data_IF_084988909281
#
_entry.id   IF_084988909281
#
_cell.length_a   1.000
_cell.length_b   1.000
_cell.length_c   1.000
_cell.angle_alpha   90.00
_cell.angle_beta   90.00
_cell.angle_gamma   90.00
#
_symmetry.space_group_name_H-M   'P 1'
#
loop_
_entity.id
_entity.type
_entity.pdbx_description
1 polymer ?
#
# COMPACT_ATOMS: atom_id res chain seq x y z
N UNK A 1 -0.60 18.02 15.11
CA UNK A 1 -0.68 18.86 14.04
C UNK A 1 0.01 18.44 12.51
N UNK A 2 1.20 18.37 12.59
CA UNK A 2 1.77 18.08 11.54
C UNK A 2 2.13 16.79 10.56
N UNK A 3 1.76 15.82 11.18
CA UNK A 3 1.56 14.64 10.53
C UNK A 3 0.35 14.43 9.78
N UNK A 4 -0.88 15.10 9.24
CA UNK A 4 -1.52 14.94 8.54
C UNK A 4 -1.09 15.56 7.40
N UNK A 5 -0.51 16.77 7.48
CA UNK A 5 0.81 17.79 6.07
C UNK A 5 1.07 16.73 5.22
N UNK A 6 1.98 16.30 6.34
CA UNK A 6 3.45 15.36 5.67
C UNK A 6 2.80 13.66 5.06
N UNK A 7 1.62 13.33 5.13
CA UNK A 7 0.75 12.26 4.18
C UNK A 7 -0.01 13.00 3.23
N UNK A 8 -0.72 13.96 3.24
CA UNK A 8 -0.85 14.67 2.18
C UNK A 8 0.00 14.51 0.98
N UNK A 9 0.92 15.55 1.37
CA UNK A 9 2.42 15.56 0.63
C UNK A 9 2.12 14.34 -0.20
N UNK A 10 2.98 13.35 0.86
CA UNK A 10 3.23 12.11 0.35
C UNK A 10 2.88 11.15 -0.57
N UNK A 11 1.39 10.97 -0.69
CA UNK A 11 -0.06 11.05 -0.81
C UNK A 11 0.25 11.83 -2.55
N UNK A 12 0.40 13.24 -2.35
CA UNK A 12 0.63 13.60 -3.86
C UNK A 12 1.98 13.65 -4.55
N UNK A 13 2.87 13.42 -4.19
CA UNK A 13 4.12 12.76 -4.84
C UNK A 13 3.62 11.65 -5.46
N UNK A 14 3.63 10.73 -4.86
CA UNK A 14 2.74 9.22 -5.09
C UNK A 14 2.20 9.36 -6.28
N UNK A 15 1.08 10.53 -6.43
CA UNK A 15 0.09 10.51 -7.51
C UNK A 15 0.71 11.15 -8.99
N UNK A 16 1.61 12.31 -8.18
CA UNK A 16 2.16 12.78 -9.39
C UNK A 16 3.31 12.10 -10.12
N UNK A 17 4.24 11.42 -9.50
CA UNK A 17 4.97 10.19 -9.94
C UNK A 17 3.64 9.25 -11.01
N UNK A 18 3.11 8.69 -10.70
CA UNK A 18 2.16 7.93 -10.95
C UNK A 18 1.49 8.38 -12.25
N UNK A 19 1.34 9.78 -12.63
CA UNK A 19 1.16 10.66 -13.73
C UNK A 19 2.06 10.70 -14.71
N UNK A 20 3.49 11.09 -14.17
CA UNK A 20 4.47 11.50 -15.03
C UNK A 20 4.49 10.23 -15.39
N UNK A 21 4.87 8.66 -14.81
CA UNK A 21 4.85 7.47 -15.74
C UNK A 21 3.76 7.20 -16.67
N UNK A 22 2.55 7.21 -16.46
CA UNK A 22 1.47 7.14 -17.72
C UNK A 22 1.64 8.21 -18.80
N UNK A 23 2.23 9.48 -18.55
CA UNK A 23 3.10 9.92 -19.71
C UNK A 23 4.14 9.78 -20.08
N UNK A 24 5.21 9.14 -19.68
CA UNK A 24 6.21 8.49 -20.25
C UNK A 24 5.79 7.31 -20.99
N UNK A 25 4.89 6.82 -20.61
CA UNK A 25 4.41 5.26 -21.52
C UNK A 25 3.72 5.87 -22.42
N UNK A 26 2.99 6.79 -22.79
CA UNK A 26 2.64 7.62 -23.60
C UNK A 26 3.21 7.83 -24.77
N UNK A 27 4.38 9.03 -24.61
CA UNK A 27 5.43 9.37 -25.11
C UNK A 27 6.55 8.30 -25.54
N UNK A 28 6.56 7.35 -24.49
CA UNK A 28 7.22 6.02 -25.53
C UNK A 28 6.49 5.39 -26.55
N UNK A 29 5.35 5.00 -26.44
CA UNK A 29 4.13 4.64 -27.56
C UNK A 29 4.14 5.21 -28.45
N UNK A 30 4.20 6.80 -28.13
CA UNK A 30 4.22 7.53 -29.38
C UNK A 30 5.83 7.68 -30.44
N UNK A 31 6.55 7.12 -29.92
CA UNK A 31 8.26 7.54 -29.99
C UNK A 31 8.25 6.19 -30.91
N UNK A 32 7.76 5.27 -30.27
CA UNK A 32 8.08 4.01 -31.33
C UNK A 32 6.60 4.43 -32.83
N UNK A 33 5.92 4.85 -33.13
CA UNK A 33 5.17 4.67 -34.20
C UNK A 33 5.59 5.56 -35.11
N UNK A 34 7.10 6.28 -34.92
CA UNK A 34 7.18 7.44 -35.96
C UNK A 34 8.81 7.25 -35.70
N UNK A 35 9.68 6.41 -36.74
CA UNK A 35 11.11 6.24 -36.97
C UNK A 35 12.36 7.41 -36.50
N UNK A 36 11.64 8.57 -36.74
CA UNK A 36 12.28 9.62 -36.60
C UNK A 36 12.58 9.58 -34.92
N UNK A 37 12.01 9.36 -34.26
CA UNK A 37 11.95 9.15 -32.24
C UNK A 37 12.85 7.87 -32.09
N UNK A 38 12.55 6.62 -32.98
CA UNK A 38 13.04 5.28 -32.16
C UNK A 38 14.77 5.81 -31.26
N UNK A 39 15.38 6.00 -31.59
CA UNK A 39 16.34 6.76 -30.50
C UNK A 39 15.80 7.13 -29.07
N UNK A 40 15.01 7.89 -29.20
CA UNK A 40 14.31 8.59 -27.78
C UNK A 40 13.32 7.28 -26.77
N UNK A 41 12.96 6.53 -27.74
CA UNK A 41 11.80 5.86 -26.98
C UNK A 41 12.52 4.82 -26.14
N UNK A 42 13.68 4.65 -26.42
CA UNK A 42 14.59 3.34 -25.48
C UNK A 42 15.17 4.48 -24.08
N UNK A 43 15.48 5.83 -24.70
CA UNK A 43 15.50 6.62 -23.12
C UNK A 43 14.60 6.89 -22.18
N UNK A 44 13.28 7.05 -23.32
CA UNK A 44 12.06 6.95 -22.52
C UNK A 44 11.86 5.98 -21.67
N UNK A 45 12.05 4.56 -22.58
CA UNK A 45 11.73 3.24 -21.40
C UNK A 45 12.42 3.11 -20.37
N UNK A 46 13.82 3.83 -20.09
CA UNK A 46 14.46 3.59 -19.42
C UNK A 46 14.30 4.70 -17.76
N UNK A 47 14.00 5.66 -18.62
CA UNK A 47 13.42 6.86 -17.30
C UNK A 47 12.05 6.27 -17.16
N UNK A 48 11.34 5.77 -17.80
CA UNK A 48 10.12 5.30 -17.01
C UNK A 48 10.81 3.91 -15.84
N UNK A 49 11.42 3.04 -16.38
CA UNK A 49 11.90 1.55 -15.58
C UNK A 49 12.16 2.18 -14.09
N UNK A 50 13.26 3.37 -14.24
CA UNK A 50 14.20 4.07 -13.04
C UNK A 50 12.93 4.86 -12.14
N UNK A 51 12.28 5.22 -12.75
CA UNK A 51 10.90 5.96 -11.98
C UNK A 51 10.09 5.33 -11.29
N UNK A 52 10.19 4.09 -11.78
CA UNK A 52 8.71 2.82 -11.04
C UNK A 52 9.46 2.58 -9.43
N UNK A 53 11.14 2.41 -9.81
CA UNK A 53 11.34 1.81 -9.00
C UNK A 53 10.75 2.42 -7.46
N UNK A 54 10.76 3.66 -7.33
CA UNK A 54 10.37 4.73 -6.43
C UNK A 54 8.37 4.50 -6.08
N UNK A 55 7.93 4.14 -6.92
CA UNK A 55 6.54 4.21 -6.69
C UNK A 55 5.80 3.49 -5.16
N UNK A 56 6.59 2.04 -5.31
CA UNK A 56 5.91 1.37 -4.18
C UNK A 56 6.61 1.69 -2.75
N UNK A 57 8.00 2.21 -2.67
CA UNK A 57 8.59 2.58 -1.85
C UNK A 57 7.88 3.69 -1.17
N UNK A 58 7.12 4.97 -1.69
CA UNK A 58 6.31 5.87 -1.21
C UNK A 58 4.91 5.30 -1.26
N UNK A 59 4.75 4.19 -1.51
CA UNK A 59 3.34 4.10 -1.10
C UNK A 59 3.54 2.98 0.14
N UNK A 60 4.41 2.45 0.16
CA UNK A 60 4.68 2.03 1.82
C UNK A 60 4.79 2.32 2.77
N UNK A 61 5.81 4.15 2.54
CA UNK A 61 6.05 5.05 3.39
C UNK A 61 4.96 6.11 3.96
N UNK A 62 3.59 5.67 2.79
CA UNK A 62 1.87 6.47 3.25
C UNK A 62 1.49 5.69 4.24
N UNK A 63 1.19 4.02 3.54
CA UNK A 63 0.68 3.35 4.59
C UNK A 63 1.19 2.83 5.76
N UNK A 64 2.50 2.83 6.40
CA UNK A 64 3.20 3.07 7.65
C UNK A 64 2.74 4.24 8.28
N UNK A 65 2.57 5.18 7.85
CA UNK A 65 2.35 6.03 8.97
C UNK A 65 0.84 6.29 9.17
N UNK A 66 -0.02 5.65 8.62
CA UNK A 66 -1.47 5.55 8.45
C UNK A 66 -1.41 4.03 9.60
N UNK A 67 -0.35 2.85 9.90
CA UNK A 67 -0.65 1.84 10.34
C UNK A 67 -0.13 2.83 11.61
N UNK A 68 0.72 4.07 11.70
CA UNK A 68 1.11 4.20 13.04
C UNK A 68 0.04 4.77 13.83
N UNK A 69 -1.02 5.87 13.08
CA UNK A 69 -2.02 6.51 13.79
C UNK A 69 -2.76 5.28 14.32
N UNK A 70 -3.79 4.16 14.09
CA UNK A 70 -4.14 3.16 14.12
C UNK A 70 -3.89 2.58 15.25
N UNK A 71 -2.23 2.17 15.25
CA UNK A 71 -1.40 1.45 16.21
C UNK A 71 -1.85 2.33 17.68
N UNK A 72 -1.62 3.79 17.61
CA UNK A 72 -2.07 4.41 18.82
C UNK A 72 -3.36 4.81 19.47
N UNK A 73 -4.10 3.93 19.02
CA UNK A 73 -5.34 3.80 19.71
C UNK A 73 -5.58 2.60 20.51
N UNK A 74 -6.24 3.40 21.95
CA UNK A 74 -6.23 2.27 23.26
C UNK A 74 -6.21 0.90 22.83
N UNK A 75 -7.53 0.71 22.20
CA UNK A 75 -8.07 -0.88 21.81
C UNK A 75 -7.07 -1.55 20.69
N UNK A 76 -6.27 -1.03 20.26
CA UNK A 76 -5.38 -1.72 19.37
C UNK A 76 -3.89 -1.79 19.96
N UNK A 77 -3.38 -0.82 21.17
CA UNK A 77 -2.37 -0.79 21.71
C UNK A 77 -2.50 -2.07 22.30
N UNK A 78 -3.60 -2.78 23.00
CA UNK A 78 -3.72 -3.07 24.00
C UNK A 78 -3.63 -4.95 22.93
N UNK A 79 -4.14 -5.13 21.42
CA UNK A 79 -4.28 -6.37 21.03
C UNK A 79 -2.84 -6.59 20.21
N UNK A 80 -2.15 -7.10 20.68
CA UNK A 80 -0.69 -7.44 20.06
C UNK A 80 -1.24 -8.35 18.59
N UNK A 81 -2.08 -8.52 17.84
CA UNK A 81 -2.52 -9.86 17.21
C UNK A 81 -3.73 -8.66 15.80
N UNK A 82 -4.14 -7.60 16.61
CA UNK A 82 -4.25 -6.53 15.75
C UNK A 82 -3.42 -5.88 15.66
N UNK A 83 -2.80 -5.44 16.52
CA UNK A 83 -1.35 -4.78 16.10
C UNK A 83 -0.42 -5.04 14.95
N UNK A 84 -0.16 -7.03 15.07
CA UNK A 84 0.85 -7.17 13.98
C UNK A 84 0.18 -7.23 12.39
N UNK A 85 -1.72 -7.31 12.22
CA UNK A 85 -2.09 -7.43 11.33
C UNK A 85 -1.92 -5.77 10.24
N UNK A 86 -2.20 -5.12 11.05
CA UNK A 86 -2.44 -3.56 10.65
C UNK A 86 -0.84 -3.20 10.38
N UNK A 87 0.49 -3.72 10.61
CA UNK A 87 2.01 -3.72 10.62
C UNK A 87 2.08 -4.43 9.47
N UNK A 88 1.39 -5.95 9.02
CA UNK A 88 1.10 -6.78 7.86
C UNK A 88 1.20 -6.26 6.53
N UNK A 89 -0.19 -5.16 6.99
CA UNK A 89 -1.29 -4.67 5.77
C UNK A 89 -0.34 -3.67 5.15
N UNK A 90 0.39 -2.94 6.07
CA UNK A 90 1.26 -1.51 6.03
C UNK A 90 2.26 -1.88 5.44
N UNK A 91 3.26 -2.90 5.15
CA UNK A 91 4.42 -3.32 4.57
C UNK A 91 4.06 -3.50 3.79
N UNK A 92 3.01 -4.83 3.53
CA UNK A 92 3.13 -5.51 2.00
C UNK A 92 1.69 -5.27 1.61
N UNK A 93 0.90 -4.60 2.25
CA UNK A 93 -0.37 -3.87 1.05
C UNK A 93 -1.79 -4.79 1.27
N UNK A 94 -2.51 -4.72 0.29
CA UNK A 94 -3.64 -5.22 0.76
C UNK A 94 -3.32 -7.01 0.05
N UNK A 95 -4.10 -7.91 1.11
CA UNK A 95 -3.87 -9.07 0.88
C UNK A 95 -4.92 -9.99 1.80
N UNK A 96 -4.58 -11.12 0.99
CA UNK A 96 -6.08 -11.84 1.47
C UNK A 96 -5.46 -12.97 2.89
N UNK A 97 -6.53 -13.85 3.52
CA UNK A 97 -6.69 -14.11 4.89
C UNK A 97 -5.11 -15.01 5.19
N UNK A 98 -5.47 -16.22 4.13
CA UNK A 98 -3.97 -16.98 4.46
C UNK A 98 -2.19 -15.95 4.34
N UNK A 99 -2.40 -14.77 3.45
CA UNK A 99 -1.02 -14.18 3.89
C UNK A 99 -1.07 -13.27 4.86
N UNK A 100 -2.38 -13.04 5.54
CA UNK A 100 -1.98 -12.15 6.47
C UNK A 100 -1.38 -13.31 7.83
N UNK A 101 -2.26 -14.41 8.10
CA UNK A 101 -2.16 -15.66 8.68
C UNK A 101 -0.71 -15.82 8.82
N UNK A 102 0.05 -16.07 7.68
CA UNK A 102 1.59 -16.64 7.21
C UNK A 102 2.71 -15.50 7.95
N UNK A 103 2.26 -14.19 7.49
CA UNK A 103 2.76 -12.63 8.17
C UNK A 103 2.91 -12.40 9.80
N UNK A 104 1.26 -12.54 10.07
CA UNK A 104 1.35 -12.86 11.60
C UNK A 104 1.94 -13.66 12.28
N UNK A 105 2.20 -14.91 11.51
CA UNK A 105 2.87 -15.64 12.48
C UNK A 105 4.66 -15.83 12.45
N UNK A 106 5.12 -14.77 10.99
CA UNK A 106 6.35 -14.57 11.36
C UNK A 106 6.50 -13.58 12.21
N UNK A 107 6.00 -13.08 12.31
CA UNK A 107 6.22 -11.84 13.16
C UNK A 107 5.81 -12.31 14.91
N UNK A 108 4.92 -12.99 15.29
CA UNK A 108 4.65 -13.56 16.73
C UNK A 108 4.52 -14.59 16.96
N UNK A 109 4.88 -15.18 16.27
CA UNK A 109 5.24 -17.29 16.35
C UNK A 109 3.44 -17.19 16.43
N UNK A 110 3.14 -18.48 17.27
CA UNK A 110 2.05 -19.73 17.22
C UNK A 110 1.00 -18.57 17.23
N UNK A 111 -0.21 -18.55 16.18
CA UNK A 111 -1.42 -17.91 16.11
C UNK A 111 -2.69 -18.74 15.57
N UNK A 112 -3.68 -18.73 15.78
CA UNK A 112 -4.57 -19.46 15.35
C UNK A 112 -5.53 -18.42 14.44
N UNK A 113 -5.33 -19.82 13.51
CA UNK A 113 -6.59 -18.87 12.02
C UNK A 113 -7.97 -18.16 12.67
N UNK A 114 -8.22 -19.11 13.22
CA UNK A 114 -9.84 -18.54 14.40
C UNK A 114 -10.03 -17.13 14.67
N UNK A 115 -8.62 -17.08 15.87
CA UNK A 115 -8.31 -15.59 16.46
C UNK A 115 -8.04 -14.44 15.35
N UNK A 116 -7.32 -15.15 13.76
CA UNK A 116 -6.86 -14.19 12.90
C UNK A 116 -8.51 -13.51 12.30
N UNK A 117 -9.29 -14.43 12.47
CA UNK A 117 -10.48 -14.02 11.69
C UNK A 117 -11.23 -13.09 12.09
N UNK A 118 -11.30 -13.67 13.57
CA UNK A 118 -12.00 -12.60 15.02
C UNK A 118 -11.71 -11.18 15.09
N UNK A 119 -10.20 -11.00 14.62
CA UNK A 119 -9.65 -9.94 15.15
C UNK A 119 -9.57 -9.10 13.48
N UNK A 120 -9.73 -9.61 12.23
CA UNK A 120 -10.27 -8.87 11.18
C UNK A 120 -11.51 -8.53 11.42
N UNK A 121 -12.41 -9.28 11.57
CA UNK A 121 -14.19 -9.03 11.43
C UNK A 121 -13.93 -7.59 12.78
N UNK A 122 -13.18 -7.58 14.00
CA UNK A 122 -12.93 -6.61 14.83
C UNK A 122 -12.28 -5.23 14.00
N UNK A 123 -11.67 -5.19 13.17
CA UNK A 123 -10.67 -4.21 12.45
C UNK A 123 -11.60 -3.47 11.56
N UNK A 124 -12.42 -4.50 10.78
CA UNK A 124 -13.41 -4.07 9.45
C UNK A 124 -14.49 -3.41 10.26
N UNK A 125 -15.41 -3.53 11.27
CA UNK A 125 -16.07 -3.25 12.14
C UNK A 125 -15.86 -1.53 12.38
N UNK A 126 -14.58 -1.71 12.68
CA UNK A 126 -13.78 -0.12 13.32
C UNK A 126 -13.46 0.55 12.82
N UNK A 127 -13.64 0.45 11.09
CA UNK A 127 -13.29 0.77 9.93
C UNK A 127 -11.84 1.07 9.75
N UNK A 128 -11.21 0.27 9.93
CA UNK A 128 -9.70 0.63 10.14
C UNK A 128 -9.44 -0.46 8.65
N UNK A 129 -9.45 -1.36 8.37
CA UNK A 129 -9.60 -2.23 7.49
C UNK A 129 -10.91 -2.14 6.41
N UNK A 130 -10.55 -2.35 5.26
CA UNK A 130 -11.88 -2.31 4.21
C UNK A 130 -11.12 -3.99 3.42
N UNK A 131 -12.36 -4.41 2.96
CA UNK A 131 -12.76 -5.63 2.32
C UNK A 131 -12.70 -5.25 0.54
N UNK A 132 -11.99 -5.46 0.10
CA UNK A 132 -11.48 -5.39 -1.41
C UNK A 132 -12.19 -6.48 -1.93
N UNK A 133 -13.17 -6.30 -2.98
CA UNK A 133 -13.70 -7.26 -3.76
C UNK A 133 -13.24 -7.65 -4.92
N UNK A 134 -12.64 -8.98 -5.20
CA UNK A 134 -12.03 -9.31 -6.00
C UNK A 134 -11.95 -11.07 -6.32
N UNK A 135 -11.45 -11.57 -7.08
CA UNK A 135 -11.04 -13.29 -7.52
C UNK A 135 -11.11 -13.92 -6.11
N UNK A 136 -10.18 -13.29 -5.14
CA UNK A 136 -9.72 -13.66 -3.41
C UNK A 136 -10.41 -12.63 -2.34
N UNK A 137 -10.97 -12.84 -1.39
CA UNK A 137 -11.29 -12.11 -0.61
C UNK A 137 -9.67 -11.07 0.09
N UNK A 138 -9.90 -10.08 -0.20
CA UNK A 138 -8.65 -9.43 0.44
C UNK A 138 -8.61 -8.07 1.41
N UNK A 139 -7.62 -7.87 2.06
CA UNK A 139 -8.34 -6.78 3.21
C UNK A 139 -7.15 -5.62 3.00
N UNK A 140 -7.09 -4.24 2.59
CA UNK A 140 -6.29 -3.02 2.66
C UNK A 140 -6.72 -2.51 4.27
N UNK A 141 -6.07 -1.40 4.80
CA UNK A 141 -5.65 -0.29 5.53
C UNK A 141 -6.96 0.84 5.04
N UNK A 142 -7.85 1.12 5.67
CA UNK A 142 -8.80 2.28 5.45
C UNK A 142 -7.61 3.63 4.94
N UNK A 143 -7.53 4.50 3.99
CA UNK A 143 -6.62 5.37 4.26
C UNK A 143 -7.82 6.71 4.56
N UNK A 144 -6.89 7.22 5.35
CA UNK A 144 -7.64 8.03 6.51
C UNK A 144 -7.80 9.84 5.96
N UNK A 145 -8.82 10.08 5.10
CA UNK A 145 -8.86 11.30 4.36
C UNK A 145 -9.54 11.93 5.48
N UNK A 146 -9.16 12.16 6.60
CA UNK A 146 -9.68 13.07 7.35
C UNK A 146 -8.86 15.04 8.10
#
# INVERSE_FOLDING_TARGET
>A
MSGASENSILEEISRKLDAILDKLSLLEQMALENPRYADSAETLKLTRIFLSLYGEPLKILTRLRVAELYIRHESIKRDEIARCVIQALAVKGPMNISAITREVKSMRGKVSRRIIRERLKKLEKEKIIQRMEGTRKTYSLVETNH
#
